data_IF_768100926819
#
_entry.id   IF_768100926819
#
_cell.length_a   1.000
_cell.length_b   1.000
_cell.length_c   1.000
_cell.angle_alpha   90.00
_cell.angle_beta   90.00
_cell.angle_gamma   90.00
#
_symmetry.space_group_name_H-M   'P 1'
#
loop_
_entity.id
_entity.type
_entity.pdbx_description
1 polymer ?
#
# COMPACT_ATOMS: atom_id res chain seq x y z
N UNK A 1 3.22 -8.58 -24.53
CA UNK A 1 3.80 -9.01 -24.01
C UNK A 1 3.47 -10.35 -23.01
N UNK A 2 4.66 -10.93 -22.46
CA UNK A 2 4.42 -11.79 -21.32
C UNK A 2 4.85 -11.10 -19.84
N UNK A 3 4.11 -11.20 -19.06
CA UNK A 3 4.29 -10.60 -17.52
C UNK A 3 4.07 -11.03 -16.40
N UNK A 4 5.15 -11.62 -15.59
CA UNK A 4 4.82 -12.21 -14.41
C UNK A 4 4.97 -10.99 -13.54
N UNK A 5 4.39 -10.97 -12.43
CA UNK A 5 4.06 -10.34 -11.22
C UNK A 5 4.69 -11.30 -9.90
N UNK A 6 5.41 -10.98 -9.23
CA UNK A 6 6.04 -12.02 -8.00
C UNK A 6 6.10 -11.16 -6.62
N UNK A 7 4.91 -11.19 -6.00
CA UNK A 7 4.53 -10.90 -4.99
C UNK A 7 4.63 -11.97 -3.56
N UNK A 8 5.08 -11.30 -2.44
CA UNK A 8 5.48 -12.29 -1.05
C UNK A 8 4.02 -11.76 -0.39
N UNK A 9 3.08 -11.47 -1.11
CA UNK A 9 1.78 -11.70 -0.25
C UNK A 9 0.78 -12.59 -0.94
N UNK A 10 -0.62 -12.46 -0.74
CA UNK A 10 -1.83 -13.21 -1.07
C UNK A 10 -2.17 -12.31 -2.52
N UNK A 11 -2.27 -13.10 -3.40
CA UNK A 11 -3.12 -12.27 -4.88
C UNK A 11 -4.61 -11.71 -4.15
N UNK A 12 -5.14 -12.79 -3.09
CA UNK A 12 -6.64 -12.08 -2.42
C UNK A 12 -6.35 -11.11 -1.81
N UNK A 13 -5.11 -10.30 -0.61
CA UNK A 13 -5.19 -10.06 0.23
C UNK A 13 -5.72 -8.42 -0.02
N UNK A 14 -5.97 -8.54 1.03
CA UNK A 14 -7.39 -6.90 1.20
C UNK A 14 -5.82 -5.66 1.76
N UNK A 15 -4.60 -6.12 1.85
CA UNK A 15 -4.06 -4.67 1.80
C UNK A 15 -3.59 -3.93 0.58
N UNK A 16 -3.11 -2.52 1.19
CA UNK A 16 -2.82 -1.83 -0.11
C UNK A 16 -1.93 -2.22 -1.25
N UNK A 17 -0.67 -2.70 -0.82
CA UNK A 17 0.39 -3.31 -1.23
C UNK A 17 -0.62 -4.42 -2.47
N UNK A 18 -1.47 -5.72 -1.94
CA UNK A 18 -2.05 -6.42 -2.82
C UNK A 18 -3.02 -6.06 -3.54
N UNK A 19 -3.77 -4.63 -3.34
CA UNK A 19 -4.74 -4.07 -4.18
C UNK A 19 -4.09 -3.53 -5.48
N UNK A 20 -2.79 -3.04 -5.30
CA UNK A 20 -2.12 -2.07 -6.13
C UNK A 20 -1.65 -3.34 -6.92
N UNK A 21 -1.18 -4.02 -6.50
CA UNK A 21 -0.59 -5.14 -7.84
C UNK A 21 -1.72 -6.07 -8.26
N UNK A 22 -2.52 -6.71 -7.44
CA UNK A 22 -3.86 -6.70 -8.48
C UNK A 22 -4.33 -6.05 -9.67
N UNK A 23 -4.76 -4.75 -9.01
CA UNK A 23 -5.20 -3.36 -9.93
C UNK A 23 -4.11 -3.81 -11.10
N UNK A 24 -3.01 -3.86 -11.21
CA UNK A 24 -1.53 -3.76 -11.99
C UNK A 24 -1.89 -4.86 -13.37
N UNK A 25 -1.79 -5.87 -12.17
CA UNK A 25 -1.90 -6.97 -13.50
C UNK A 25 -3.10 -7.04 -13.88
N UNK A 26 -4.27 -7.12 -13.35
CA UNK A 26 -5.54 -6.85 -14.21
C UNK A 26 -5.63 -5.93 -15.46
N UNK A 27 -5.25 -4.52 -15.10
CA UNK A 27 -5.18 -3.84 -15.97
C UNK A 27 -3.53 -4.08 -16.81
N UNK A 28 -2.92 -4.62 -17.04
CA UNK A 28 -2.13 -5.42 -18.00
C UNK A 28 -2.95 -6.17 -18.59
N UNK A 29 -3.39 -7.16 -18.02
CA UNK A 29 -4.22 -8.50 -18.88
C UNK A 29 -5.47 -7.70 -19.37
N UNK A 30 -6.29 -6.67 -19.27
CA UNK A 30 -7.02 -6.15 -19.97
C UNK A 30 -6.65 -5.22 -21.00
N UNK A 31 -5.42 -4.89 -21.32
CA UNK A 31 -4.84 -4.18 -22.23
C UNK A 31 -4.33 -5.75 -23.20
N UNK A 32 -4.47 -6.66 -22.94
CA UNK A 32 -4.37 -8.06 -24.02
C UNK A 32 -2.86 -8.42 -23.51
N UNK A 33 -2.20 -8.14 -22.90
CA UNK A 33 -1.01 -9.14 -22.18
C UNK A 33 -1.10 -10.37 -21.72
N UNK A 34 -0.27 -11.35 -21.83
CA UNK A 34 -0.44 -12.59 -21.32
C UNK A 34 0.26 -12.36 -19.83
N UNK A 35 -0.65 -12.56 -18.93
CA UNK A 35 -0.09 -12.21 -17.02
C UNK A 35 -0.60 -13.47 -16.51
N UNK A 36 0.82 -13.37 -15.94
CA UNK A 36 0.96 -14.36 -14.22
C UNK A 36 1.59 -13.86 -13.23
N UNK A 37 1.17 -14.50 -12.31
CA UNK A 37 1.38 -14.11 -10.76
C UNK A 37 2.24 -15.44 -9.69
N UNK A 38 3.10 -15.08 -8.93
CA UNK A 38 4.19 -15.74 -7.83
C UNK A 38 3.25 -15.18 -6.88
N UNK A 39 2.56 -15.93 -6.31
CA UNK A 39 1.97 -15.32 -4.93
C UNK A 39 2.06 -16.39 -3.71
N UNK A 40 1.67 -16.14 -2.31
CA UNK A 40 1.70 -16.48 -0.99
C UNK A 40 0.36 -17.05 -1.23
N UNK A 41 -0.15 -18.15 -1.30
CA UNK A 41 -1.96 -18.29 -0.88
C UNK A 41 -2.81 -19.03 0.43
N UNK A 42 -3.54 -18.21 1.32
CA UNK A 42 -3.86 -19.92 2.13
C UNK A 42 -4.64 -20.71 1.28
N UNK A 43 -4.37 -22.03 2.37
CA UNK A 43 -5.24 -23.05 1.19
C UNK A 43 -6.60 -22.97 1.34
N UNK A 44 -7.61 -22.13 2.03
CA UNK A 44 -8.98 -21.86 2.06
C UNK A 44 -9.58 -20.90 0.81
N UNK A 45 -8.29 -20.07 0.58
CA UNK A 45 -8.22 -19.67 -0.92
C UNK A 45 -7.95 -20.15 -1.92
N UNK A 46 -6.65 -21.07 -1.72
CA UNK A 46 -6.90 -21.74 -2.86
C UNK A 46 -7.79 -22.69 -3.03
N UNK A 47 -8.43 -23.47 -2.43
CA UNK A 47 -9.74 -24.07 -1.71
C UNK A 47 -10.90 -23.74 -2.39
N UNK A 48 -10.84 -22.56 -2.58
CA UNK A 48 -12.12 -21.50 -3.12
C UNK A 48 -11.75 -20.93 -4.77
N UNK A 49 -10.91 -20.99 -5.12
CA UNK A 49 -10.40 -21.13 -6.22
C UNK A 49 -10.90 -22.06 -7.28
N UNK A 50 -11.15 -21.48 -8.36
CA UNK A 50 -11.95 -22.28 -9.53
C UNK A 50 -10.47 -22.70 -10.73
N UNK A 51 -10.90 -24.12 -11.04
CA UNK A 51 -9.96 -24.98 -11.98
C UNK A 51 -8.32 -25.17 -11.48
N UNK A 52 -7.83 -25.46 -10.04
CA UNK A 52 -7.15 -26.06 -9.96
C UNK A 52 -6.08 -27.16 -10.34
N UNK A 53 -5.48 -26.98 -10.86
CA UNK A 53 -4.31 -28.08 -11.52
C UNK A 53 -3.12 -28.09 -10.23
N UNK A 54 -2.99 -29.36 -10.29
CA UNK A 54 -1.12 -29.24 -9.58
C UNK A 54 0.05 -28.72 -10.63
N UNK A 55 0.80 -28.01 -10.12
CA UNK A 55 1.70 -27.04 -10.88
C UNK A 55 2.77 -28.32 -10.94
N UNK A 56 3.46 -28.77 -12.26
CA UNK A 56 5.02 -29.77 -12.54
C UNK A 56 5.53 -29.58 -11.75
N UNK A 57 5.93 -29.20 -11.00
CA UNK A 57 6.88 -29.01 -9.54
C UNK A 57 6.43 -29.44 -8.22
N UNK A 58 6.32 -30.57 -7.65
CA UNK A 58 5.79 -30.85 -6.07
C UNK A 58 5.49 -29.58 -5.31
N UNK A 59 4.49 -29.53 -5.09
CA UNK A 59 4.22 -27.95 -3.84
C UNK A 59 3.55 -27.13 -5.01
N UNK A 60 3.32 -27.20 -5.67
CA UNK A 60 2.98 -25.73 -6.56
C UNK A 60 1.47 -26.18 -6.94
N UNK A 61 0.98 -25.16 -6.80
CA UNK A 61 -0.77 -25.13 -7.31
C UNK A 61 -0.55 -24.26 -8.18
N UNK A 62 -1.59 -24.38 -9.10
CA UNK A 62 -1.77 -23.45 -10.51
C UNK A 62 -3.45 -23.33 -10.58
N UNK A 63 -3.35 -22.41 -10.48
CA UNK A 63 -5.08 -21.97 -10.83
C UNK A 63 -5.26 -20.46 -11.92
N UNK A 64 -6.28 -20.16 -11.98
CA UNK A 64 -6.63 -19.03 -12.93
C UNK A 64 -8.21 -17.97 -12.24
N UNK A 65 -7.58 -17.39 -12.12
CA UNK A 65 -8.34 -15.88 -11.81
C UNK A 65 -8.30 -14.85 -12.49
N UNK A 66 -9.27 -14.26 -12.79
CA UNK A 66 -9.09 -12.60 -13.82
C UNK A 66 -8.66 -12.70 -15.09
N UNK A 67 -8.29 -14.31 -15.58
CA UNK A 67 -7.92 -14.06 -16.45
C UNK A 67 -6.11 -14.09 -17.01
N UNK A 68 -5.77 -14.49 -15.35
CA UNK A 68 -4.28 -14.35 -14.56
C UNK A 68 -4.14 -15.79 -14.67
N UNK A 69 -2.76 -16.26 -14.48
CA UNK A 69 -2.42 -17.60 -14.09
C UNK A 69 -1.59 -17.34 -12.88
N UNK A 70 -2.18 -17.88 -11.83
CA UNK A 70 -1.61 -17.88 -10.59
C UNK A 70 -0.69 -18.82 -9.97
N UNK A 71 0.63 -18.50 -9.72
CA UNK A 71 1.34 -19.89 -9.33
C UNK A 71 1.65 -19.95 -8.03
N UNK A 72 1.10 -20.78 -7.51
CA UNK A 72 1.19 -20.55 -5.48
C UNK A 72 1.92 -21.95 -5.15
N UNK A 73 2.04 -21.20 -3.62
CA UNK A 73 2.86 -22.88 -2.84
C UNK A 73 1.55 -22.98 -2.19
N UNK A 74 1.25 -24.15 -1.45
CA UNK A 74 0.88 -24.56 -0.84
C UNK A 74 1.40 -24.60 0.93
N UNK A 75 2.62 -24.19 0.63
CA UNK A 75 3.48 -24.11 1.65
C UNK A 75 3.60 -22.83 2.24
N UNK A 76 3.36 -22.18 3.93
CA UNK A 76 4.00 -21.03 3.88
C UNK A 76 5.13 -20.85 4.01
N UNK A 77 5.43 -19.36 2.89
CA UNK A 77 6.93 -19.08 2.67
C UNK A 77 7.19 -19.89 1.37
N UNK A 78 7.28 -20.70 0.71
CA UNK A 78 7.97 -21.29 -0.26
C UNK A 78 7.51 -20.71 -1.42
N UNK A 79 8.40 -19.39 -1.84
CA UNK A 79 7.92 -18.68 -3.16
C UNK A 79 9.07 -19.55 -4.01
N UNK A 80 10.13 -19.90 -3.58
CA UNK A 80 11.07 -20.33 -4.85
C UNK A 80 10.74 -21.21 -5.90
N UNK A 81 9.67 -22.18 -5.41
CA UNK A 81 9.06 -23.17 -6.17
C UNK A 81 8.35 -22.82 -7.14
N UNK A 82 7.12 -22.21 -6.46
CA UNK A 82 6.25 -21.28 -7.47
C UNK A 82 6.97 -20.30 -8.53
N UNK A 83 8.11 -19.68 -8.21
CA UNK A 83 8.73 -18.59 -8.63
C UNK A 83 9.66 -19.40 -9.65
N UNK A 84 10.49 -20.55 -9.83
CA UNK A 84 11.00 -21.23 -10.64
C UNK A 84 10.31 -21.84 -11.35
N UNK A 85 9.42 -22.36 -11.20
CA UNK A 85 8.06 -23.61 -12.74
C UNK A 85 7.58 -22.46 -13.15
N UNK A 86 7.01 -20.69 -12.80
CA UNK A 86 6.09 -19.88 -13.57
C UNK A 86 7.77 -19.35 -14.66
N UNK A 87 8.87 -19.34 -14.14
CA UNK A 87 10.06 -18.65 -15.40
C UNK A 87 9.91 -19.27 -16.16
N UNK A 88 10.09 -21.08 -15.99
CA UNK A 88 10.43 -21.76 -16.97
C UNK A 88 9.36 -22.29 -18.05
N UNK A 89 7.92 -22.13 -17.54
CA UNK A 89 6.95 -22.83 -18.25
C UNK A 89 6.07 -21.45 -18.94
N UNK A 90 5.95 -20.12 -18.32
CA UNK A 90 5.19 -18.99 -18.55
C UNK A 90 6.17 -18.06 -19.44
N UNK A 91 7.29 -18.12 -18.89
CA UNK A 91 8.84 -17.22 -19.91
C UNK A 91 7.96 -15.97 -20.44
N UNK A 92 8.39 -14.98 -18.85
CA UNK A 92 7.74 -13.50 -19.26
C UNK A 92 8.67 -12.55 -20.05
N UNK A 93 8.67 -11.91 -20.49
CA UNK A 93 9.50 -10.82 -21.09
C UNK A 93 9.67 -9.73 -20.43
N UNK A 94 9.16 -9.90 -18.90
CA UNK A 94 8.64 -9.27 -18.15
C UNK A 94 8.65 -9.87 -16.61
N UNK A 95 9.75 -9.29 -15.73
CA UNK A 95 9.71 -9.82 -14.05
C UNK A 95 9.04 -8.70 -13.17
N UNK A 96 7.88 -8.61 -12.93
CA UNK A 96 7.80 -7.52 -11.44
C UNK A 96 7.48 -7.71 -10.20
N UNK A 97 8.32 -7.64 -10.01
CA UNK A 97 8.85 -7.61 -8.30
C UNK A 97 8.54 -6.75 -7.75
N UNK A 98 7.03 -6.95 -6.89
CA UNK A 98 6.81 -6.58 -5.82
C UNK A 98 7.35 -6.57 -4.88
N UNK A 99 7.80 -5.38 -3.82
CA UNK A 99 7.89 -4.94 -2.10
C UNK A 99 9.14 -6.26 -2.79
N UNK A 100 10.72 -6.35 -1.73
CA UNK A 100 11.44 -6.79 -1.86
C UNK A 100 11.52 -7.64 -1.61
N UNK A 101 11.38 -9.20 -2.11
CA UNK A 101 11.43 -10.62 -1.55
C UNK A 101 12.96 -10.80 -2.06
N UNK A 102 13.61 -10.47 -1.52
CA UNK A 102 15.09 -10.79 -1.65
C UNK A 102 15.01 -11.79 -2.11
N UNK A 103 14.42 -13.08 -1.66
CA UNK A 103 14.60 -14.29 -2.46
C UNK A 103 14.14 -14.11 -3.78
N UNK A 104 13.25 -13.68 -4.26
CA UNK A 104 12.17 -13.63 -5.20
C UNK A 104 12.92 -12.47 -6.31
N UNK A 105 13.65 -11.88 -5.80
CA UNK A 105 14.52 -11.11 -6.96
C UNK A 105 15.41 -11.86 -7.33
N UNK A 106 16.59 -12.63 -6.10
CA UNK A 106 17.35 -13.52 -6.64
C UNK A 106 17.15 -14.37 -7.88
N UNK A 107 16.48 -15.07 -7.54
CA UNK A 107 15.58 -16.11 -8.61
C UNK A 107 15.71 -15.05 -9.94
N UNK A 108 14.78 -14.10 -9.71
CA UNK A 108 15.05 -13.47 -10.98
C UNK A 108 15.78 -12.94 -11.79
N UNK A 109 17.11 -12.33 -11.31
CA UNK A 109 18.21 -12.08 -11.15
C UNK A 109 18.83 -13.45 -12.08
N UNK A 110 18.65 -14.50 -11.51
CA UNK A 110 19.57 -15.93 -11.86
C UNK A 110 18.51 -16.02 -13.38
N UNK A 111 17.00 -15.91 -13.87
CA UNK A 111 16.81 -15.90 -15.08
C UNK A 111 17.18 -14.98 -16.15
N UNK A 112 16.91 -13.81 -15.73
CA UNK A 112 17.24 -12.50 -16.28
C UNK A 112 17.63 -11.36 -15.98
N UNK A 113 18.47 -10.66 -15.71
CA UNK A 113 18.63 -9.07 -14.74
C UNK A 113 17.96 -8.08 -15.56
N UNK A 114 17.67 -8.19 -16.98
CA UNK A 114 17.48 -7.38 -18.05
C UNK A 114 15.70 -7.18 -18.25
N UNK A 115 15.57 -8.08 -17.45
CA UNK A 115 14.07 -8.18 -17.61
C UNK A 115 13.11 -7.99 -16.23
N UNK A 116 14.00 -7.55 -15.16
CA UNK A 116 13.37 -6.90 -13.48
C UNK A 116 13.12 -5.98 -13.77
N UNK A 117 11.75 -5.43 -13.56
CA UNK A 117 11.45 -4.11 -12.77
C UNK A 117 11.03 -4.44 -11.35
N UNK A 118 11.46 -3.58 -10.24
CA UNK A 118 11.03 -3.74 -9.11
C UNK A 118 10.23 -2.34 -9.20
N UNK A 119 8.78 -2.62 -8.32
CA UNK A 119 7.91 -2.09 -7.72
C UNK A 119 7.74 -1.79 -6.14
N UNK A 120 8.64 -0.74 -5.92
CA UNK A 120 8.81 -0.67 -5.21
C UNK A 120 7.15 0.47 -3.94
N UNK A 121 6.23 -0.16 -3.16
CA UNK A 121 5.28 0.17 -2.36
C UNK A 121 5.69 0.43 -0.82
N UNK A 122 6.69 0.15 -0.17
CA UNK A 122 6.67 0.50 1.27
C UNK A 122 8.10 0.29 1.31
N UNK A 123 8.40 1.38 2.61
CA UNK A 123 9.97 1.45 3.45
C UNK A 123 10.19 0.26 3.68
N UNK A 124 9.59 -0.89 4.24
CA UNK A 124 10.02 -1.95 5.39
C UNK A 124 10.81 -2.62 4.96
N UNK A 125 11.68 -2.77 3.68
CA UNK A 125 12.68 -3.48 3.53
C UNK A 125 14.23 -2.48 3.82
N UNK A 126 13.62 -1.02 3.58
CA UNK A 126 15.07 0.04 3.19
C UNK A 126 14.69 0.57 4.72
N UNK A 127 14.24 0.02 6.00
CA UNK A 127 14.48 0.87 7.19
C UNK A 127 16.07 0.26 7.60
N UNK A 128 16.32 2.07 8.18
CA UNK A 128 17.62 1.55 8.65
C UNK A 128 17.30 0.87 10.40
N UNK A 129 18.19 -0.31 10.57
CA UNK A 129 17.65 -0.88 11.33
C UNK A 129 19.57 -0.82 11.65
N UNK A 130 20.28 -1.15 13.15
CA UNK A 130 21.78 -1.08 13.47
C UNK A 130 22.57 -1.99 13.37
N UNK A 131 22.13 -3.07 13.04
CA UNK A 131 22.37 -4.88 12.52
C UNK A 131 22.76 -4.62 10.95
N UNK A 132 22.24 -3.46 9.87
CA UNK A 132 22.51 -4.48 8.50
C UNK A 132 23.19 -3.80 7.42
N UNK A 133 24.39 -3.53 7.83
CA UNK A 133 25.38 -2.89 6.89
C UNK A 133 25.61 -3.99 5.87
N UNK A 134 26.09 -5.25 5.72
CA UNK A 134 26.43 -6.12 5.36
C UNK A 134 25.13 -6.49 4.13
N UNK A 135 23.74 -6.69 5.17
CA UNK A 135 22.82 -6.98 4.55
C UNK A 135 22.36 -5.75 3.51
N UNK A 136 21.94 -4.52 3.59
CA UNK A 136 21.85 -2.75 3.22
C UNK A 136 22.79 -3.09 1.53
N UNK A 137 23.88 -3.31 1.69
CA UNK A 137 25.24 -3.39 0.66
C UNK A 137 24.59 -4.36 -0.56
N UNK A 138 24.13 -5.69 0.10
CA UNK A 138 23.66 -6.81 -0.40
C UNK A 138 22.49 -6.62 -1.69
N UNK A 139 21.79 -5.86 -0.38
CA UNK A 139 20.25 -5.58 -1.14
C UNK A 139 20.54 -4.06 -2.32
N UNK A 140 21.28 -3.18 -1.87
CA UNK A 140 21.56 -2.21 -2.93
C UNK A 140 22.25 -2.49 -4.41
N UNK A 141 23.22 -3.96 -4.49
CA UNK A 141 23.82 -4.59 -5.08
C UNK A 141 23.01 -5.74 -6.08
N UNK A 142 22.02 -5.76 -5.48
CA UNK A 142 20.77 -6.47 -6.25
C UNK A 142 19.69 -5.50 -6.64
N UNK A 143 19.62 -4.36 -6.56
CA UNK A 143 18.74 -3.29 -6.88
C UNK A 143 19.74 -2.90 -8.53
N UNK A 144 21.13 -2.43 -8.44
CA UNK A 144 21.82 -2.03 -9.55
C UNK A 144 21.51 -3.07 -10.65
N UNK A 145 21.17 -4.63 -10.30
CA UNK A 145 20.89 -5.14 -11.53
C UNK A 145 19.52 -5.42 -12.14
N UNK A 146 19.24 -4.24 -11.66
CA UNK A 146 17.29 -4.78 -12.78
C UNK A 146 17.27 -3.72 -13.46
N UNK A 147 16.41 -3.51 -14.19
CA UNK A 147 15.84 -3.02 -15.37
C UNK A 147 15.69 -1.46 -15.24
N UNK A 148 14.93 -1.50 -14.15
CA UNK A 148 14.23 -0.06 -13.40
C UNK A 148 13.44 -0.52 -12.24
N UNK A 149 12.96 0.64 -11.91
CA UNK A 149 12.71 0.71 -10.48
C UNK A 149 11.87 1.52 -10.60
N UNK A 150 10.08 1.30 -9.87
CA UNK A 150 9.10 1.80 -10.14
C UNK A 150 8.70 1.96 -8.74
N UNK A 151 8.32 3.68 -8.37
CA UNK A 151 7.89 3.82 -6.86
C UNK A 151 6.44 4.63 -7.24
N UNK A 152 5.47 4.28 -6.02
CA UNK A 152 4.64 5.00 -5.60
C UNK A 152 4.03 6.50 -5.69
N UNK A 153 5.01 6.84 -5.09
CA UNK A 153 5.27 8.70 -4.62
C UNK A 153 6.53 9.35 -4.91
N UNK A 154 7.14 10.52 -4.89
CA UNK A 154 7.40 11.39 -5.28
C UNK A 154 8.52 11.19 -4.07
N UNK A 155 8.16 10.95 -2.82
CA UNK A 155 8.37 10.54 -1.59
C UNK A 155 8.96 9.26 -1.53
N UNK A 156 8.55 7.88 -2.36
CA UNK A 156 9.43 6.91 -2.37
C UNK A 156 10.31 7.10 -3.28
N UNK A 157 10.23 7.85 -4.14
CA UNK A 157 11.91 7.83 -5.16
C UNK A 157 12.42 8.45 -4.79
N UNK A 158 12.67 9.54 -3.54
CA UNK A 158 13.18 10.45 -3.28
C UNK A 158 14.13 9.68 -2.24
N UNK A 159 13.01 9.13 -1.36
CA UNK A 159 13.72 8.07 -0.09
C UNK A 159 14.51 6.97 -1.06
N UNK A 160 14.19 6.41 -2.08
CA UNK A 160 14.99 5.17 -2.75
C UNK A 160 16.27 5.53 -3.42
N UNK A 161 16.33 7.08 -4.18
CA UNK A 161 17.67 7.77 -4.28
C UNK A 161 18.32 7.94 -3.14
N UNK A 162 17.94 8.24 -1.80
CA UNK A 162 18.69 9.25 -0.70
C UNK A 162 19.56 7.12 -0.14
N UNK A 163 18.60 6.74 -0.27
CA UNK A 163 19.10 5.23 0.58
C UNK A 163 20.36 4.36 -0.08
N UNK A 164 20.07 4.63 -1.53
CA UNK A 164 20.61 3.62 -2.97
C UNK A 164 21.08 4.23 -4.16
N UNK A 165 21.31 5.33 -3.95
CA UNK A 165 21.93 6.55 -4.82
C UNK A 165 20.85 6.27 -6.50
N UNK A 166 20.33 5.17 -6.74
CA UNK A 166 19.75 4.58 -7.93
C UNK A 166 18.72 5.72 -7.87
N UNK A 167 17.87 6.00 -9.35
CA UNK A 167 16.95 6.71 -9.83
C UNK A 167 15.94 6.04 -10.09
N UNK A 168 14.45 5.98 -9.89
CA UNK A 168 13.26 5.42 -9.62
C UNK A 168 12.23 6.21 -10.85
N UNK A 169 11.12 6.00 -11.40
CA UNK A 169 10.22 6.31 -12.20
C UNK A 169 8.62 6.34 -10.91
N UNK A 170 8.42 7.48 -11.09
CA UNK A 170 7.26 7.62 -10.60
C UNK A 170 6.17 6.93 -11.06
N UNK A 171 5.13 6.21 -10.64
CA UNK A 171 3.48 5.52 -11.68
C UNK A 171 3.02 5.36 -10.36
N UNK A 172 2.42 6.46 -10.23
CA UNK A 172 0.78 6.50 -9.14
C UNK A 172 -0.17 5.21 -9.60
N UNK A 173 -0.36 4.47 -7.88
CA UNK A 173 -0.97 3.67 -8.21
C UNK A 173 -2.88 3.63 -8.38
N UNK A 174 -2.77 3.25 -9.58
CA UNK A 174 -4.35 3.11 -10.46
C UNK A 174 -5.58 1.85 -9.31
N UNK A 175 -5.32 1.94 -8.48
CA UNK A 175 -5.91 1.09 -7.51
C UNK A 175 -6.95 1.76 -6.54
N UNK A 176 -8.06 2.54 -7.43
CA UNK A 176 -9.56 2.74 -7.02
C UNK A 176 -10.56 2.34 -7.60
N UNK A 177 -10.11 1.74 -8.13
CA UNK A 177 -11.54 1.11 -9.03
C UNK A 177 -12.14 2.17 -10.45
N UNK A 178 -13.05 1.74 -11.07
CA UNK A 178 -13.83 2.45 -12.40
C UNK A 178 -15.18 4.09 -11.61
N UNK A 179 -14.77 3.30 -10.59
CA UNK A 179 -15.95 4.04 -10.14
C UNK A 179 -17.53 3.30 -10.19
N UNK A 180 -19.08 4.66 -10.29
CA UNK A 180 -18.78 5.53 -9.61
C UNK A 180 -18.45 5.16 -7.89
N UNK A 181 -17.90 6.49 -7.82
CA UNK A 181 -17.76 6.54 -6.27
C UNK A 181 -19.34 7.37 -5.72
N UNK A 182 -19.41 6.90 -4.33
CA UNK A 182 -20.71 7.34 -3.92
C UNK A 182 -19.96 8.24 -2.89
N UNK A 183 -21.02 9.32 -3.33
CA UNK A 183 -20.63 10.97 -2.16
C UNK A 183 -21.32 10.37 -1.04
N UNK A 184 -20.55 10.16 0.50
CA UNK A 184 -21.63 9.95 1.41
C UNK A 184 -21.03 11.32 2.40
N UNK A 185 -22.77 11.91 3.07
CA UNK A 185 -23.06 13.11 3.48
C UNK A 185 -23.06 12.85 5.20
N UNK A 186 -22.20 12.19 5.83
CA UNK A 186 -22.01 11.79 7.26
C UNK A 186 -21.57 12.33 8.32
N UNK A 187 -21.88 13.94 8.07
CA UNK A 187 -21.66 15.10 9.07
C UNK A 187 -23.05 14.67 10.40
N UNK A 188 -23.70 14.22 10.80
CA UNK A 188 -24.76 14.23 11.35
C UNK A 188 -24.18 12.86 11.94
N UNK A 189 -23.86 11.79 11.51
CA UNK A 189 -24.25 10.14 12.30
C UNK A 189 -22.90 9.38 12.02
N UNK A 190 -21.68 9.64 11.42
CA UNK A 190 -20.92 8.77 11.65
C UNK A 190 -19.74 8.84 12.65
N UNK A 191 -18.84 7.84 11.97
CA UNK A 191 -17.67 7.55 13.33
C UNK A 191 -16.46 8.60 12.52
N UNK A 192 -15.39 8.68 13.72
CA UNK A 192 -13.93 9.29 13.47
C UNK A 192 -13.59 8.06 13.22
N UNK A 193 -13.24 7.78 12.34
CA UNK A 193 -12.44 6.61 11.51
C UNK A 193 -10.60 6.42 11.92
N UNK A 194 -10.26 5.26 12.47
CA UNK A 194 -9.29 4.66 12.00
C UNK A 194 -8.95 3.08 11.44
N UNK A 195 -8.06 3.05 10.52
CA UNK A 195 -7.78 1.89 9.96
C UNK A 195 -6.47 1.48 10.00
N UNK A 196 -6.07 0.23 10.36
CA UNK A 196 -5.09 -0.46 10.99
C UNK A 196 -4.39 0.17 12.02
N UNK A 197 -5.63 0.44 13.24
CA UNK A 197 -4.44 1.02 14.13
C UNK A 197 -3.55 0.39 15.18
N UNK A 198 -2.34 1.22 15.03
CA UNK A 198 -1.03 0.50 15.60
C UNK A 198 0.12 1.45 15.57
N UNK A 199 0.87 1.19 15.91
CA UNK A 199 2.43 2.38 16.49
C UNK A 199 2.68 2.68 15.53
N UNK A 200 3.02 2.07 14.28
CA UNK A 200 3.54 2.86 13.19
C UNK A 200 2.35 3.31 12.60
N UNK A 201 0.96 3.61 12.74
CA UNK A 201 0.30 3.82 12.06
C UNK A 201 -0.44 4.93 13.25
N UNK A 202 0.19 5.24 14.16
CA UNK A 202 -0.12 6.49 15.43
C UNK A 202 -1.02 6.22 16.43
N UNK A 203 -1.36 5.26 16.39
CA UNK A 203 -2.49 4.83 17.79
C UNK A 203 -2.75 5.41 18.96
N UNK A 204 -1.66 5.98 18.92
CA UNK A 204 -1.71 6.78 20.69
C UNK A 204 -1.92 8.06 20.42
N UNK A 205 -2.15 8.65 18.90
CA UNK A 205 -2.25 9.52 18.62
C UNK A 205 -4.39 9.80 18.50
N UNK A 206 -4.85 8.70 18.13
CA UNK A 206 -5.99 8.08 18.25
C UNK A 206 -6.80 8.17 19.57
N UNK A 207 -6.01 7.02 20.57
CA UNK A 207 -6.51 6.76 21.75
C UNK A 207 -6.49 8.46 22.92
N UNK A 208 -5.42 9.35 22.42
CA UNK A 208 -5.27 10.67 23.11
C UNK A 208 -6.78 11.30 22.64
N UNK A 209 -7.04 11.33 21.48
CA UNK A 209 -8.38 12.22 20.59
C UNK A 209 -9.34 11.66 21.30
N UNK A 210 -9.77 10.29 21.41
CA UNK A 210 -10.82 9.59 21.97
C UNK A 210 -11.19 9.57 23.43
N UNK A 211 -9.87 9.61 24.10
CA UNK A 211 -9.90 10.16 25.52
C UNK A 211 -10.63 11.20 26.20
N UNK A 212 -9.81 12.38 24.75
CA UNK A 212 -10.68 14.24 25.17
C UNK A 212 -12.10 14.22 24.66
N UNK A 213 -12.27 13.38 23.48
CA UNK A 213 -13.63 13.78 22.88
C UNK A 213 -14.69 12.59 23.51
N UNK A 214 -15.08 11.68 24.69
CA UNK A 214 -15.73 11.02 24.97
C UNK A 214 -17.42 10.95 24.65
N UNK A 215 -17.54 12.44 23.96
CA UNK A 215 -18.71 12.08 23.97
C UNK A 215 -19.46 12.07 21.86
N UNK A 216 -17.97 11.87 21.12
CA UNK A 216 -17.46 11.80 20.08
C UNK A 216 -17.40 10.39 19.53
N UNK A 217 -18.35 9.43 18.89
CA UNK A 217 -18.02 7.97 18.34
C UNK A 217 -16.75 8.17 17.47
N UNK A 218 -16.11 6.86 18.02
CA UNK A 218 -14.96 6.51 17.42
C UNK A 218 -15.40 5.41 16.58
N UNK A 219 -14.44 5.07 15.30
CA UNK A 219 -14.23 3.28 15.37
C UNK A 219 -12.75 3.18 14.78
N UNK A 220 -12.23 1.79 14.79
CA UNK A 220 -11.26 1.53 14.76
C UNK A 220 -11.36 -0.04 14.04
N UNK A 221 -10.44 0.16 12.74
CA UNK A 221 -11.14 -1.01 11.53
C UNK A 221 -9.49 -1.83 11.92
N UNK A 222 -9.07 -2.98 13.21
CA UNK A 222 -7.96 -3.88 13.53
C UNK A 222 -7.54 -4.63 11.76
N UNK A 223 -6.11 -4.39 11.67
CA UNK A 223 -5.74 -5.07 10.49
C UNK A 223 -4.22 -5.84 11.06
N UNK A 224 -3.45 -6.40 10.01
CA UNK A 224 -1.92 -6.83 10.16
C UNK A 224 -1.30 -6.19 11.00
N UNK A 225 -0.94 -5.03 11.26
CA UNK A 225 -0.65 -4.64 12.08
C UNK A 225 -0.56 -4.31 13.73
N UNK A 226 -2.16 -4.58 13.53
CA UNK A 226 -2.99 -4.32 14.86
C UNK A 226 -2.37 -5.47 16.23
N UNK A 227 -1.82 -5.25 17.00
CA UNK A 227 -1.35 -5.87 18.35
C UNK A 227 -2.43 -6.53 19.21
N UNK A 228 -2.50 -7.28 19.94
CA UNK A 228 -3.53 -7.96 20.94
C UNK A 228 -3.46 -6.58 21.79
N UNK A 229 -2.41 -6.31 22.52
CA UNK A 229 -2.31 -5.15 23.07
C UNK A 229 -2.79 -3.98 22.85
N UNK A 230 -2.75 -3.47 21.47
CA UNK A 230 -3.45 -2.33 20.79
C UNK A 230 -4.87 -2.17 20.35
N UNK A 231 -5.44 -3.47 20.50
CA UNK A 231 -7.05 -4.10 20.45
C UNK A 231 -7.78 -3.91 22.17
N UNK A 232 -6.26 -4.64 23.17
CA UNK A 232 -7.02 -4.10 24.56
C UNK A 232 -7.36 -2.45 24.78
N UNK A 233 -6.32 -1.86 24.07
CA UNK A 233 -6.10 -0.64 24.95
C UNK A 233 -7.31 0.40 24.21
N UNK A 234 -7.50 0.24 22.90
CA UNK A 234 -8.94 0.19 21.79
C UNK A 234 -10.59 0.05 22.79
N UNK A 235 -10.29 -1.09 23.70
CA UNK A 235 -11.60 -1.80 24.01
C UNK A 235 -11.87 -1.40 25.48
N UNK A 236 -10.61 -0.13 26.27
CA UNK A 236 -11.01 0.09 27.29
C UNK A 236 -11.82 1.46 27.23
N UNK A 237 -11.59 2.29 25.78
CA UNK A 237 -12.60 3.55 25.70
C UNK A 237 -14.22 3.04 25.21
N UNK A 238 -15.50 3.64 25.77
CA UNK A 238 -16.31 3.21 25.61
C UNK A 238 -16.84 3.67 24.17
N UNK A 239 -16.19 5.07 23.90
CA UNK A 239 -16.77 5.45 22.84
C UNK A 239 -16.00 4.80 21.29
N UNK A 240 -15.03 4.31 22.02
CA UNK A 240 -14.49 3.36 20.59
C UNK A 240 -15.34 2.12 20.38
N UNK A 241 -15.73 1.90 18.67
CA UNK A 241 -16.26 0.44 18.19
C UNK A 241 -15.24 -0.23 17.31
N UNK A 242 -15.03 -1.27 17.25
CA UNK A 242 -14.23 -2.05 17.06
C UNK A 242 -15.44 -2.45 15.47
N UNK A 243 -14.68 -1.97 14.42
CA UNK A 243 -15.27 -2.58 13.01
C UNK A 243 -14.30 -3.85 12.44
N UNK A 244 -15.09 -4.32 11.41
CA UNK A 244 -14.24 -5.89 11.49
C UNK A 244 -13.61 -4.70 9.66
N UNK A 245 -12.51 -5.54 9.15
CA UNK A 245 -11.93 -5.07 7.90
C UNK A 245 -12.95 -6.07 6.87
N UNK A 246 -13.34 -5.02 5.96
CA UNK A 246 -14.81 -5.70 5.02
C UNK A 246 -13.98 -5.31 3.71
N UNK A 247 -13.83 -6.19 2.25
CA UNK A 247 -13.13 -6.18 1.13
C UNK A 247 -13.41 -4.96 0.30
N UNK A 248 -15.31 -4.38 0.29
CA UNK A 248 -15.40 -3.43 0.11
C UNK A 248 -15.47 -2.00 1.25
N UNK A 249 -14.87 -1.31 0.98
CA UNK A 249 -14.24 -0.02 1.61
C UNK A 249 -15.75 1.35 1.56
N UNK A 250 -16.79 0.88 1.10
CA UNK A 250 -18.41 1.53 1.26
C UNK A 250 -18.61 1.08 2.08
N UNK A 251 -18.73 -0.04 2.84
CA UNK A 251 -19.37 -0.72 3.93
C UNK A 251 -19.22 -0.12 4.73
N UNK A 252 -17.57 0.26 5.00
CA UNK A 252 -16.96 1.07 5.91
C UNK A 252 -17.53 2.72 6.29
N UNK A 253 -17.00 3.03 5.08
CA UNK A 253 -17.22 4.96 4.52
C UNK A 253 -18.29 5.32 4.83
N UNK A 254 -19.48 4.61 4.44
CA UNK A 254 -20.86 4.86 4.41
C UNK A 254 -21.35 5.33 5.99
N UNK A 255 -20.43 4.90 6.89
CA UNK A 255 -21.02 5.35 8.40
C UNK A 255 -19.27 6.08 8.71
N UNK A 256 -18.56 6.63 7.84
CA UNK A 256 -17.09 7.13 8.73
C UNK A 256 -17.56 9.16 8.13
N UNK A 257 -17.69 9.45 9.60
CA UNK A 257 -17.72 11.14 9.20
C UNK A 257 -16.61 11.70 9.18
N UNK A 258 -15.21 11.23 9.52
CA UNK A 258 -13.91 12.08 9.72
C UNK A 258 -12.97 10.48 9.37
N UNK A 259 -11.70 10.82 7.96
CA UNK A 259 -10.67 9.36 8.66
C UNK A 259 -9.24 9.77 9.10
N UNK A 260 -9.14 9.68 10.29
CA UNK A 260 -8.12 9.60 10.86
C UNK A 260 -6.91 8.82 10.34
N UNK A 261 -5.09 9.66 9.32
CA UNK A 261 -4.24 8.82 9.22
C UNK A 261 -3.10 9.50 9.87
N UNK A 262 -3.25 9.41 11.37
CA UNK A 262 -1.94 9.95 11.91
C UNK A 262 -0.57 9.00 11.47
N UNK A 263 -0.03 8.78 10.71
CA UNK A 263 1.23 7.82 10.42
C UNK A 263 2.02 8.73 11.46
N UNK A 264 2.88 7.91 11.75
CA UNK A 264 4.54 8.31 12.10
C UNK A 264 5.78 7.42 11.35
N UNK A 265 5.42 6.96 10.35
CA UNK A 265 6.64 6.20 9.97
C UNK A 265 5.97 6.72 8.22
N UNK A 266 7.18 6.43 7.50
CA UNK A 266 7.26 6.98 5.91
C UNK A 266 6.14 6.14 4.86
N UNK A 267 5.12 6.32 4.91
CA UNK A 267 3.70 6.37 4.22
C UNK A 267 4.26 6.51 2.69
N UNK A 268 4.67 5.24 2.10
CA UNK A 268 4.84 5.14 0.63
C UNK A 268 3.85 6.11 0.12
N UNK A 269 2.47 6.42 0.11
CA UNK A 269 1.82 6.78 -0.70
C UNK A 269 0.55 7.48 0.24
N UNK A 270 -0.08 5.91 0.82
CA UNK A 270 -1.38 6.62 1.57
C UNK A 270 -2.56 6.30 0.76
N UNK A 271 -2.89 4.97 0.33
CA UNK A 271 -4.35 4.62 -1.03
C UNK A 271 -5.63 4.94 -0.12
N UNK A 272 -5.63 4.63 1.15
CA UNK A 272 -6.80 5.05 2.00
C UNK A 272 -7.22 6.41 2.08
N UNK A 273 -6.01 7.08 2.12
CA UNK A 273 -6.71 9.27 1.70
C UNK A 273 -7.50 9.35 0.47
N UNK A 274 -6.89 8.65 -0.21
CA UNK A 274 -7.58 8.96 -1.78
C UNK A 274 -8.73 7.92 -1.93
N UNK A 275 -9.24 7.01 -1.41
CA UNK A 275 -10.35 5.92 -1.06
C UNK A 275 -11.50 6.89 -0.22
N UNK A 276 -10.74 7.41 1.11
CA UNK A 276 -11.98 7.94 1.48
C UNK A 276 -12.61 9.83 0.44
N UNK A 277 -11.20 9.96 0.18
CA UNK A 277 -11.32 11.47 -0.95
C UNK A 277 -12.08 11.36 -1.92
N UNK A 278 -12.21 10.03 -2.78
CA UNK A 278 -13.14 10.08 -3.20
C UNK A 278 -14.57 9.93 -3.11
N UNK A 279 -14.86 9.69 -1.61
CA UNK A 279 -16.36 9.66 -1.33
C UNK A 279 -16.64 10.82 -0.32
N UNK A 280 -15.75 12.24 -0.73
CA UNK A 280 -15.96 12.78 0.12
C UNK A 280 -16.29 13.14 1.36
N UNK A 281 -15.00 12.18 1.93
CA UNK A 281 -14.78 12.13 3.35
C UNK A 281 -13.25 12.44 3.81
N UNK A 282 -13.73 13.49 4.61
CA UNK A 282 -12.77 14.58 5.22
C UNK A 282 -11.78 13.62 5.98
N UNK A 283 -10.28 13.97 5.36
CA UNK A 283 -9.24 13.77 5.92
C UNK A 283 -8.33 14.23 6.85
N UNK A 284 -7.85 13.74 7.82
CA UNK A 284 -6.71 14.62 8.54
C UNK A 284 -5.85 13.31 8.84
N UNK A 285 -4.50 13.76 7.97
CA UNK A 285 -3.42 13.14 7.61
C UNK A 285 -2.22 13.47 8.27
N UNK A 286 -1.21 13.07 8.78
CA UNK A 286 -0.15 13.25 8.89
C UNK A 286 1.13 13.70 8.13
N UNK A 287 2.00 14.61 8.50
CA UNK A 287 3.06 14.93 7.56
C UNK A 287 4.26 14.25 6.80
N UNK A 288 3.81 12.63 7.38
CA UNK A 288 4.41 11.67 7.08
C UNK A 288 4.65 11.04 5.89
N UNK A 289 5.80 11.04 5.05
CA UNK A 289 6.20 10.51 3.89
C UNK A 289 5.48 10.66 2.65
N UNK A 290 4.55 9.57 2.07
CA UNK A 290 3.60 10.34 0.86
C UNK A 290 2.62 10.69 0.78
N UNK A 291 2.26 10.79 2.81
CA UNK A 291 0.53 11.42 2.27
C UNK A 291 0.79 12.93 2.68
N UNK A 292 1.40 13.92 2.27
CA UNK A 292 1.78 15.14 1.95
C UNK A 292 0.69 15.07 0.87
N UNK A 293 1.47 14.07 0.24
CA UNK A 293 1.61 14.41 -1.53
C UNK A 293 -0.37 13.43 -1.84
N UNK A 294 -0.26 12.17 -1.45
CA UNK A 294 -2.03 11.79 -1.29
C UNK A 294 -2.80 12.63 -0.84
N UNK A 295 -2.84 13.55 -0.20
CA UNK A 295 -3.55 14.63 -0.15
C UNK A 295 -4.20 15.64 -1.00
N UNK A 296 -3.51 15.75 -2.01
CA UNK A 296 -3.62 16.70 -3.10
C UNK A 296 -4.04 17.71 -3.00
N UNK A 297 -3.61 18.68 -1.71
CA UNK A 297 -3.65 19.76 -1.67
C UNK A 297 -4.14 20.58 -1.04
N UNK A 298 -5.50 19.43 -0.86
CA UNK A 298 -6.51 19.60 0.42
C UNK A 298 -5.61 20.11 1.74
N UNK A 299 -6.40 20.70 2.57
CA UNK A 299 -6.30 21.06 3.99
C UNK A 299 -6.18 20.08 5.04
N UNK A 300 -5.29 20.20 5.87
CA UNK A 300 -5.40 19.29 7.46
C UNK A 300 -4.06 18.14 6.90
N UNK A 301 -2.69 18.27 6.53
CA UNK A 301 -1.55 17.94 7.04
C UNK A 301 -0.99 18.14 8.02
N UNK A 302 -1.09 17.65 9.07
CA UNK A 302 -0.15 18.01 10.51
C UNK A 302 0.27 17.28 10.67
N UNK A 303 1.62 17.97 12.02
CA UNK A 303 2.36 17.95 12.15
C UNK A 303 2.75 16.10 13.12
N UNK A 304 3.45 15.62 13.11
CA UNK A 304 3.62 14.29 13.97
C UNK A 304 5.26 14.13 14.12
N UNK A 305 6.19 13.68 15.30
CA UNK A 305 7.29 13.14 15.45
C UNK A 305 7.21 11.83 14.75
N UNK A 306 7.82 11.30 13.27
CA UNK A 306 7.99 10.30 13.39
C UNK A 306 9.19 9.50 13.79
N UNK A 307 9.12 7.92 13.57
CA UNK A 307 9.73 7.09 14.13
C UNK A 307 10.71 6.93 12.56
N UNK A 308 12.21 7.72 13.32
CA UNK A 308 13.61 7.33 12.98
C UNK A 308 14.40 6.56 13.18
N UNK A 309 13.87 5.53 14.27
CA UNK A 309 14.90 4.20 15.00
C UNK A 309 13.91 3.13 14.31
N UNK A 310 14.84 2.36 14.81
CA UNK A 310 13.90 0.51 14.65
C UNK A 310 15.22 -0.41 15.30
N UNK A 311 14.59 -1.39 16.37
CA UNK A 311 14.89 -2.47 17.22
C UNK A 311 14.87 -3.68 16.51
N UNK A 312 15.91 -4.70 16.60
CA UNK A 312 15.17 -5.93 16.22
C UNK A 312 14.48 -6.72 18.35
N UNK A 313 14.09 -7.18 17.70
CA UNK A 313 13.80 -7.77 19.48
C UNK A 313 14.08 -9.10 19.38
N UNK A 314 14.44 -9.84 20.47
CA UNK A 314 14.49 -11.43 20.64
C UNK A 314 14.27 -12.01 19.75
N UNK A 315 13.35 -12.17 19.10
CA UNK A 315 12.64 -12.80 17.90
C UNK A 315 13.36 -12.48 16.25
N UNK A 316 13.64 -11.35 16.39
CA UNK A 316 14.89 -10.82 14.97
C UNK A 316 13.65 -10.07 14.40
N UNK A 317 12.23 -9.74 14.75
CA UNK A 317 11.11 -9.19 13.99
C UNK A 317 12.08 -7.41 14.35
N UNK A 318 11.48 -6.60 13.64
CA UNK A 318 12.39 -4.87 13.44
C UNK A 318 10.58 -4.36 14.23
N UNK A 319 11.21 -3.88 15.07
CA UNK A 319 10.43 -2.78 16.22
C UNK A 319 10.18 -1.29 15.93
N UNK A 320 9.58 -0.21 15.98
CA UNK A 320 9.64 1.12 15.77
C UNK A 320 10.32 1.24 17.44
N UNK A 321 10.96 1.93 17.33
CA UNK A 321 11.21 2.96 18.56
C UNK A 321 10.02 4.12 18.54
N UNK A 322 8.82 4.58 19.03
CA UNK A 322 7.68 5.43 18.82
C UNK A 322 7.56 6.26 19.40
N UNK A 323 8.13 7.71 19.28
CA UNK A 323 8.56 8.94 19.95
C UNK A 323 6.86 8.97 20.26
N UNK A 324 7.44 10.10 21.80
CA UNK A 324 6.20 10.60 22.31
C UNK A 324 5.17 11.62 21.62
N UNK A 325 4.09 11.59 20.83
CA UNK A 325 3.11 12.64 20.17
C UNK A 325 2.57 13.57 21.50
N UNK A 326 2.30 15.13 20.42
CA UNK A 326 1.73 15.97 20.91
C UNK A 326 0.10 15.92 19.92
N UNK A 327 -0.74 15.60 20.86
CA UNK A 327 -2.15 15.39 19.55
C UNK A 327 -2.74 16.79 19.83
N UNK A 328 -2.35 17.94 20.24
CA UNK A 328 -3.49 18.98 20.64
C UNK A 328 -3.63 19.96 19.20
N UNK A 329 -2.45 19.70 18.36
CA UNK A 329 -3.44 20.16 17.23
C UNK A 329 -3.76 19.17 16.28
N UNK A 330 -4.01 17.97 16.33
CA UNK A 330 -4.80 17.19 15.82
C UNK A 330 -6.22 17.04 16.98
N UNK A 331 -6.57 17.52 17.59
CA UNK A 331 -7.62 17.74 19.03
C UNK A 331 -8.33 19.18 18.77
N UNK A 332 -7.61 20.27 18.30
CA UNK A 332 -8.01 21.36 17.45
C UNK A 332 -8.58 20.99 16.09
N UNK A 333 -7.80 20.66 15.16
CA UNK A 333 -8.48 20.32 13.84
C UNK A 333 -9.50 19.60 13.62
N UNK A 334 -9.76 18.19 14.34
CA UNK A 334 -10.33 17.17 14.25
C UNK A 334 -12.13 17.99 14.94
N UNK A 335 -11.81 18.39 16.00
CA UNK A 335 -12.84 19.32 16.74
C UNK A 335 -13.35 20.62 16.07
N UNK A 336 -12.73 21.13 15.01
CA UNK A 336 -13.25 22.46 14.53
C UNK A 336 -13.66 21.61 13.37
N UNK A 337 -13.31 20.38 12.57
CA UNK A 337 -14.44 19.53 11.54
C UNK A 337 -15.54 18.79 11.93
N UNK A 338 -15.25 18.48 12.83
CA UNK A 338 -16.63 17.53 13.34
C UNK A 338 -17.52 18.76 13.89
N UNK A 339 -17.46 19.69 14.28
CA UNK A 339 -18.94 20.39 15.24
C UNK A 339 -18.68 22.00 13.68
N UNK A 340 -17.60 22.37 12.71
CA UNK A 340 -18.60 23.45 12.00
C UNK A 340 -18.86 22.55 10.44
N UNK A 341 -20.36 22.40 10.37
CA UNK A 341 -20.58 21.96 8.88
C UNK A 341 -20.29 22.54 8.06
N UNK A 342 -20.00 24.07 7.59
CA UNK A 342 -19.73 24.59 6.52
C UNK A 342 -17.94 24.00 6.00
N UNK A 343 -17.50 24.19 7.09
CA UNK A 343 -16.11 23.74 7.42
C UNK A 343 -15.83 22.74 6.44
N UNK A 344 -16.81 20.98 7.33
CA UNK A 344 -16.96 19.82 6.95
C UNK A 344 -17.49 19.67 5.27
N UNK A 345 -18.63 20.45 4.91
CA UNK A 345 -19.06 20.53 3.74
C UNK A 345 -18.04 20.79 2.25
N UNK A 346 -17.30 22.01 2.74
CA UNK A 346 -16.13 22.38 2.07
C UNK A 346 -15.29 21.27 1.63
N UNK A 347 -14.22 20.72 2.82
CA UNK A 347 -13.20 20.07 3.10
C UNK A 347 -14.18 18.62 2.32
N UNK A 348 -15.43 18.18 2.02
CA UNK A 348 -16.07 16.65 1.87
C UNK A 348 -15.54 17.38 0.05
N UNK A 349 -16.75 18.40 -0.01
CA UNK A 349 -16.42 18.80 -1.51
C UNK A 349 -14.63 18.68 -2.42
N UNK A 350 -14.23 19.60 -1.55
CA UNK A 350 -12.44 20.35 -2.15
C UNK A 350 -12.16 18.38 -2.26
N UNK A 351 -12.08 17.50 -1.12
CA UNK A 351 -11.26 16.26 -1.28
C UNK A 351 -12.21 15.67 -2.38
N UNK A 352 -13.37 15.53 -2.66
CA UNK A 352 -13.86 14.73 -3.69
C UNK A 352 -13.39 15.25 -5.01
N UNK A 353 -13.73 16.37 -5.54
CA UNK A 353 -12.98 17.02 -6.83
C UNK A 353 -11.47 17.10 -7.02
N UNK A 354 -10.60 16.70 -5.72
CA UNK A 354 -9.51 16.75 -5.96
C UNK A 354 -9.16 14.59 -6.19
N UNK A 355 -9.54 14.34 -5.64
CA UNK A 355 -9.65 12.61 -5.52
C UNK A 355 -9.80 12.45 -7.33
N UNK A 356 -11.62 12.87 -7.61
CA UNK A 356 -11.37 12.39 -8.56
C UNK A 356 -11.06 13.10 -10.01
N UNK A 357 -10.41 14.15 -9.81
CA UNK A 357 -9.51 14.74 -10.76
C UNK A 357 -7.96 13.95 -10.82
N UNK A 358 -7.55 13.59 -9.98
CA UNK A 358 -6.42 12.76 -9.59
C UNK A 358 -6.26 11.24 -10.22
N UNK A 359 -7.68 10.94 -10.04
CA UNK A 359 -8.01 9.50 -10.29
C UNK A 359 -8.20 9.57 -12.18
N UNK A 360 -8.86 10.53 -12.57
CA UNK A 360 -9.30 10.73 -13.70
C UNK A 360 -8.05 10.89 -14.73
N UNK A 361 -6.87 11.21 -13.94
CA UNK A 361 -5.20 11.76 -14.74
C UNK A 361 -4.76 10.58 -15.13
N UNK A 362 -4.94 9.45 -13.85
CA UNK A 362 -4.10 8.10 -13.72
C UNK A 362 -4.60 7.33 -15.03
N UNK A 363 -3.63 7.47 -15.84
CA UNK A 363 -4.23 6.46 -17.42
C UNK A 363 -3.85 5.05 -17.48
N UNK A 364 -4.81 4.00 -17.49
CA UNK A 364 -4.83 2.76 -17.26
C UNK A 364 -3.39 2.09 -18.14
N UNK A 365 -2.87 3.07 -19.16
CA UNK A 365 -1.95 2.03 -19.78
C UNK A 365 -0.36 3.38 -19.42
N UNK A 366 -0.27 3.78 -18.40
CA UNK A 366 1.18 3.79 -18.02
C UNK A 366 2.37 3.12 -17.74
N UNK A 367 1.85 2.41 -17.12
CA UNK A 367 2.98 1.20 -16.96
C UNK A 367 3.67 0.39 -17.89
N UNK A 368 1.97 0.23 -18.99
CA UNK A 368 2.74 -0.45 -20.09
C UNK A 368 3.30 0.31 -21.28
N UNK A 369 3.23 1.99 -21.06
CA UNK A 369 4.02 2.49 -22.11
C UNK A 369 5.62 2.58 -21.16
N UNK A 370 5.58 2.62 -19.75
CA UNK A 370 6.61 2.29 -19.18
C UNK A 370 7.97 1.32 -19.91
N UNK A 371 7.20 -0.15 -19.63
CA UNK A 371 8.07 -1.54 -20.40
C UNK A 371 8.21 -1.23 -21.70
N UNK A 372 7.29 -0.63 -22.61
CA UNK A 372 7.61 -0.61 -24.20
C UNK A 372 8.75 0.62 -23.85
N UNK A 373 8.80 1.64 -23.45
CA UNK A 373 10.05 2.32 -22.96
C UNK A 373 11.25 1.84 -22.41
N UNK A 374 11.50 0.81 -21.52
CA UNK A 374 12.27 0.03 -21.11
C UNK A 374 13.05 -0.75 -22.34
N UNK A 375 12.03 -1.29 -22.68
CA UNK A 375 12.19 -2.24 -24.33
C UNK A 375 12.95 -1.71 -25.71
N UNK A 376 12.50 -0.78 -25.40
CA UNK A 376 13.39 0.41 -26.81
C UNK A 376 14.69 1.06 -26.58
N UNK A 377 14.69 0.64 -25.09
CA UNK A 377 16.38 0.83 -24.99
C UNK A 377 16.02 2.64 -24.27
N UNK A 378 15.41 2.72 -23.92
CA UNK A 378 15.34 4.25 -22.96
C UNK A 378 15.58 3.91 -21.20
N UNK A 379 16.44 4.45 -21.01
CA UNK A 379 16.79 3.91 -19.64
C UNK A 379 15.85 5.58 -18.70
N UNK A 380 15.50 4.82 -17.57
CA UNK A 380 14.43 5.95 -17.05
C UNK A 380 14.71 7.28 -16.80
N UNK A 381 15.37 8.13 -17.85
CA UNK A 381 14.84 9.33 -17.00
C UNK A 381 13.82 9.85 -16.24
N UNK A 382 13.55 10.48 -15.49
CA UNK A 382 12.69 10.97 -14.88
C UNK A 382 11.80 11.74 -15.58
N UNK A 383 10.45 11.22 -16.61
CA UNK A 383 9.63 11.89 -16.57
C UNK A 383 8.55 11.80 -15.59
N UNK A 384 8.57 13.51 -14.84
CA UNK A 384 7.53 13.98 -13.70
C UNK A 384 6.43 13.61 -15.22
N UNK A 385 5.48 12.87 -15.26
CA UNK A 385 4.78 13.64 -16.01
C UNK A 385 3.68 14.30 -14.21
N UNK A 386 4.33 15.63 -14.54
CA UNK A 386 3.67 16.30 -14.12
C UNK A 386 2.29 17.07 -14.84
N UNK A 387 1.22 16.55 -13.78
CA UNK A 387 0.04 17.57 -13.97
C UNK A 387 -0.11 18.51 -14.41
N UNK A 388 -0.31 18.83 -15.92
CA UNK A 388 -0.93 20.48 -16.17
C UNK A 388 -2.25 20.51 -15.88
#
# INVERSE_FOLDING_TARGET
MRILLAESFSYFGLGGAAKVCRELIQGLAQQGHSCAVVSIEDRHEIAAAKGLQPGNTPGVTRFEADGIQIFASDKDKDQWRPMSECLRTFKPDWVLISEVGVLLLAIAQEYDPSRIVLVVQSIITYLPTESSGDMEEHIRSMLRNTRGIVTVSNYMRDYIKQWSGLDSTVLYPAAYGSGPFTHFHNFDSGYVLMINPCSYKGISIFLALARSLPHVKFAAVPFWATTAEDRAALMQLPNVTLIKPEPNLDDIFKQTKVLLVPSLWGEAFGLVVGDAMLRGIPVLASNAGGLPESKLGVDYVLPVNMIERYVLDSDGEVKPVVPEQDASMWLKALNDVITDRALYERLSLASREAALSFVGNLGPHHFERYLEGLAAGQRSEAASFATN
#
